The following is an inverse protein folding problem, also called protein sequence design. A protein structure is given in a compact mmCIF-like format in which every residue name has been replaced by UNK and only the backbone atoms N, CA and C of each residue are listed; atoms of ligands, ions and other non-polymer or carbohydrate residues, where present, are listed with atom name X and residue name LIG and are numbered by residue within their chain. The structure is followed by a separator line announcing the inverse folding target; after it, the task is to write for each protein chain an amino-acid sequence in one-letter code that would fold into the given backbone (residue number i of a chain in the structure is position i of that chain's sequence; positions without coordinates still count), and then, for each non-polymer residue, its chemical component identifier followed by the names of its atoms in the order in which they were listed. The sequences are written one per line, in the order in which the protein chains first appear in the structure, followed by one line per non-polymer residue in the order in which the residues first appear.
data_IF_588049075554
#
_entry.id   IF_588049075554
#
_cell.length_a   1.000
_cell.length_b   1.000
_cell.length_c   1.000
_cell.angle_alpha   90.00
_cell.angle_beta   90.00
_cell.angle_gamma   90.00
#
_symmetry.space_group_name_H-M   'P 1'
#
loop_
_entity.id
_entity.type
_entity.pdbx_description
1 polymer ?
#
# COMPACT_ATOMS: atom_id res chain seq x y z
N UNK A 1 -26.09 23.92 -16.38
CA UNK A 1 -26.51 24.64 -14.85
C UNK A 1 -25.52 24.75 -13.62
N UNK A 2 -24.85 26.27 -14.10
CA UNK A 2 -23.83 26.47 -12.77
C UNK A 2 -24.35 26.56 -11.56
N UNK A 3 -24.09 25.46 -10.65
CA UNK A 3 -24.34 25.71 -8.92
C UNK A 3 -23.38 26.86 -8.46
N UNK A 4 -24.10 28.30 -8.63
CA UNK A 4 -23.78 29.35 -8.18
C UNK A 4 -23.63 29.12 -6.33
N UNK A 5 -22.59 29.48 -5.69
CA UNK A 5 -22.29 29.86 -3.92
C UNK A 5 -23.22 30.42 -3.28
N UNK A 6 -24.27 31.37 -4.09
CA UNK A 6 -25.21 32.05 -3.49
C UNK A 6 -26.02 31.06 -3.26
N UNK A 7 -26.41 29.45 -4.28
CA UNK A 7 -27.73 28.89 -4.02
C UNK A 7 -27.23 27.67 -3.45
N UNK A 8 -26.23 27.35 -3.09
CA UNK A 8 -25.12 26.34 -2.05
C UNK A 8 -25.42 27.22 -0.38
N UNK A 9 -24.91 27.99 -0.50
CA UNK A 9 -25.88 28.54 1.07
C UNK A 9 -26.84 29.50 0.95
N UNK A 10 -27.38 29.67 0.34
CA UNK A 10 -29.06 29.60 0.41
C UNK A 10 -29.67 28.51 0.77
N UNK A 11 -29.48 27.07 0.11
CA UNK A 11 -29.64 25.28 0.33
C UNK A 11 -29.08 25.14 2.20
N UNK A 12 -28.27 25.09 2.47
CA UNK A 12 -27.67 25.08 3.94
C UNK A 12 -28.38 26.11 4.64
N UNK A 13 -28.91 27.20 4.54
CA UNK A 13 -29.77 27.86 5.38
C UNK A 13 -31.51 27.73 4.96
N UNK A 14 -31.60 27.36 4.46
CA UNK A 14 -33.13 26.93 4.39
C UNK A 14 -33.04 25.78 4.81
N UNK A 15 -31.78 24.81 4.95
CA UNK A 15 -32.06 23.32 5.33
C UNK A 15 -32.09 23.36 6.85
N UNK A 16 -30.93 24.51 7.14
CA UNK A 16 -30.76 24.91 8.51
C UNK A 16 -32.26 25.70 9.27
N UNK A 17 -33.09 26.39 8.57
CA UNK A 17 -34.26 26.76 8.83
C UNK A 17 -35.07 26.00 9.03
N UNK A 18 -35.38 24.53 8.28
CA UNK A 18 -36.08 23.36 8.38
C UNK A 18 -35.92 22.71 9.30
N UNK A 19 -34.36 22.61 9.89
CA UNK A 19 -34.31 21.86 11.28
C UNK A 19 -34.64 22.66 12.01
N UNK A 20 -34.50 23.95 12.43
CA UNK A 20 -34.59 24.91 13.30
C UNK A 20 -36.42 24.88 13.78
N UNK A 21 -37.32 25.01 12.84
CA UNK A 21 -38.61 25.48 12.52
C UNK A 21 -39.06 23.48 13.33
N UNK A 22 -38.46 22.38 12.60
CA UNK A 22 -38.80 21.01 13.46
C UNK A 22 -38.75 20.92 14.69
N UNK A 23 -37.43 21.91 15.41
CA UNK A 23 -37.00 22.35 16.78
C UNK A 23 -37.85 22.77 17.75
N UNK A 24 -37.93 23.89 17.22
CA UNK A 24 -39.49 24.84 17.43
C UNK A 24 -40.70 24.23 17.50
N UNK A 25 -40.81 23.06 16.39
CA UNK A 25 -42.28 22.87 16.42
C UNK A 25 -42.77 21.46 16.97
N UNK A 26 -41.81 20.58 17.32
CA UNK A 26 -41.32 19.77 18.49
C UNK A 26 -41.26 19.92 19.97
N UNK A 27 -40.72 21.72 20.43
CA UNK A 27 -40.23 22.14 21.45
C UNK A 27 -42.20 22.80 21.66
N UNK A 28 -42.65 22.59 21.05
CA UNK A 28 -43.76 23.47 21.04
C UNK A 28 -45.45 22.77 21.07
N UNK A 29 -45.40 21.43 20.73
CA UNK A 29 -46.25 20.51 20.70
C UNK A 29 -46.02 19.86 21.88
N UNK A 30 -44.73 19.82 22.78
CA UNK A 30 -44.93 19.33 23.95
C UNK A 30 -44.35 20.47 24.98
N UNK A 31 -45.62 20.28 25.96
CA UNK A 31 -45.09 21.22 27.09
C UNK A 31 -43.92 20.69 28.19
N UNK A 32 -42.91 21.30 28.18
CA UNK A 32 -42.04 20.51 29.11
C UNK A 32 -41.19 19.65 29.29
N UNK A 33 -40.09 19.46 28.76
CA UNK A 33 -38.84 18.33 29.53
C UNK A 33 -39.11 17.09 28.93
N UNK A 34 -40.27 16.88 28.88
CA UNK A 34 -40.77 15.26 27.87
C UNK A 34 -40.29 15.41 26.19
N UNK A 35 -40.04 16.08 25.54
CA UNK A 35 -39.35 16.39 24.13
C UNK A 35 -37.98 15.82 24.17
N UNK A 36 -37.07 16.15 25.25
CA UNK A 36 -35.74 15.76 24.93
C UNK A 36 -35.49 14.55 25.35
N UNK A 37 -36.69 14.33 26.37
CA UNK A 37 -36.46 13.35 27.07
C UNK A 37 -37.24 12.14 25.70
N UNK A 38 -38.23 12.34 25.38
CA UNK A 38 -38.67 11.68 23.71
C UNK A 38 -37.89 11.52 22.61
N UNK A 39 -37.18 12.41 22.22
CA UNK A 39 -35.81 12.33 21.44
C UNK A 39 -35.33 11.54 21.57
N UNK A 40 -34.37 11.73 23.01
CA UNK A 40 -33.19 10.65 23.34
C UNK A 40 -33.85 9.41 23.34
N UNK A 41 -35.22 9.65 24.04
CA UNK A 41 -35.84 7.77 24.29
C UNK A 41 -35.62 7.49 22.76
N UNK A 42 -36.07 8.17 21.68
CA UNK A 42 -36.27 7.79 20.09
C UNK A 42 -34.75 7.09 19.79
N UNK A 43 -33.75 7.76 20.29
CA UNK A 43 -32.46 7.40 19.65
C UNK A 43 -32.41 6.62 20.71
N UNK A 44 -32.71 6.16 21.97
CA UNK A 44 -32.29 4.97 22.73
C UNK A 44 -33.50 4.05 22.42
N UNK A 45 -34.01 4.17 21.85
CA UNK A 45 -35.00 3.01 21.60
C UNK A 45 -35.00 2.64 20.08
N UNK A 46 -34.29 3.29 19.01
CA UNK A 46 -34.14 2.84 17.83
C UNK A 46 -34.82 3.02 16.96
N UNK A 47 -35.81 3.70 17.14
CA UNK A 47 -37.02 3.99 16.54
C UNK A 47 -36.71 5.47 15.46
N UNK A 48 -36.28 5.57 13.87
CA UNK A 48 -36.00 6.72 13.14
C UNK A 48 -34.50 7.05 13.01
N UNK A 49 -33.60 5.90 14.16
CA UNK A 49 -31.91 6.64 14.23
C UNK A 49 -31.80 6.21 13.27
N UNK A 50 -31.53 5.86 12.34
CA UNK A 50 -31.03 4.98 11.11
C UNK A 50 -31.30 5.99 9.90
N UNK A 51 -32.72 6.54 10.11
CA UNK A 51 -33.26 7.67 8.78
C UNK A 51 -32.33 8.83 9.09
N UNK A 52 -32.35 9.21 10.60
CA UNK A 52 -31.38 10.54 10.88
C UNK A 52 -29.96 10.32 10.83
N UNK A 53 -29.59 9.23 11.34
CA UNK A 53 -27.98 8.98 11.00
C UNK A 53 -27.85 9.28 9.40
N UNK A 54 -28.75 8.10 8.43
CA UNK A 54 -28.86 8.51 7.11
C UNK A 54 -28.86 9.68 6.66
N UNK A 55 -29.68 10.61 7.18
CA UNK A 55 -29.74 12.07 6.90
C UNK A 55 -28.44 13.19 6.91
N UNK A 56 -28.18 12.89 8.51
CA UNK A 56 -26.48 13.42 8.83
C UNK A 56 -25.84 12.59 7.70
N UNK A 57 -25.83 11.65 7.23
CA UNK A 57 -24.72 11.30 5.99
C UNK A 57 -24.50 11.89 5.39
N UNK A 58 -25.80 11.86 4.62
CA UNK A 58 -26.04 12.42 3.09
C UNK A 58 -25.57 13.94 3.41
N UNK A 59 -25.86 15.12 3.99
CA UNK A 59 -25.89 15.79 4.24
C UNK A 59 -24.33 16.31 4.52
N UNK A 60 -23.71 15.50 5.05
CA UNK A 60 -21.94 16.00 5.31
C UNK A 60 -21.69 15.55 4.03
N UNK A 61 -22.21 14.29 3.49
CA UNK A 61 -21.70 13.64 1.82
C UNK A 61 -21.68 14.91 0.95
N UNK A 62 -22.52 15.46 0.99
CA UNK A 62 -22.50 17.16 -0.09
C UNK A 62 -21.61 18.11 0.66
N UNK A 63 -22.00 18.53 2.05
CA UNK A 63 -20.90 19.28 2.27
C UNK A 63 -19.17 18.89 2.28
N UNK A 64 -19.08 17.72 2.36
CA UNK A 64 -17.21 17.02 1.92
C UNK A 64 -17.56 17.55 0.12
N UNK A 65 -18.28 16.92 -0.39
CA UNK A 65 -18.32 17.01 -1.94
C UNK A 65 -18.58 18.72 -2.33
N UNK A 66 -18.80 19.75 -1.30
CA UNK A 66 -19.04 21.07 -1.91
C UNK A 66 -17.34 21.95 -1.29
N UNK A 67 -16.85 21.35 0.00
CA UNK A 67 -15.43 22.12 0.17
C UNK A 67 -14.99 21.29 -0.93
N UNK A 68 -14.74 20.00 -1.24
CA UNK A 68 -13.77 19.78 -2.20
C UNK A 68 -13.79 20.54 -3.67
N UNK A 69 -14.98 21.02 -4.42
CA UNK A 69 -15.55 22.04 -5.14
C UNK A 69 -15.05 23.18 -4.98
N UNK A 70 -15.03 23.56 -4.07
CA UNK A 70 -14.38 24.96 -3.29
C UNK A 70 -12.75 24.49 -3.51
N UNK A 71 -12.39 24.01 -2.56
CA UNK A 71 -10.82 23.65 -2.47
C UNK A 71 -10.11 23.75 -4.14
N UNK A 72 -10.89 22.65 -4.69
CA UNK A 72 -10.74 23.07 -6.65
C UNK A 72 -10.70 24.34 -7.37
N UNK A 73 -11.84 25.48 -6.94
CA UNK A 73 -12.42 26.08 -7.52
C UNK A 73 -11.24 27.05 -7.15
N UNK A 74 -10.84 27.32 -5.75
CA UNK A 74 -9.52 28.12 -5.30
C UNK A 74 -7.89 27.85 -6.09
N UNK A 75 -7.76 27.01 -5.71
CA UNK A 75 -6.51 26.24 -6.12
C UNK A 75 -6.28 26.08 -7.63
N UNK A 76 -7.02 25.69 -8.29
CA UNK A 76 -7.15 24.76 -9.81
C UNK A 76 -6.74 26.67 -10.52
N UNK A 77 -7.06 27.61 -10.09
CA UNK A 77 -6.10 28.76 -10.77
C UNK A 77 -5.27 29.50 -10.42
N UNK A 78 -4.39 29.38 -9.41
CA UNK A 78 -3.59 29.42 -8.54
C UNK A 78 -2.51 28.14 -8.99
N UNK A 79 -2.86 26.98 -8.80
CA UNK A 79 -2.11 26.08 -9.81
C UNK A 79 -1.88 26.40 -11.41
N UNK A 80 -2.28 26.62 -11.93
CA UNK A 80 -2.68 27.02 -13.61
C UNK A 80 -1.51 28.19 -13.57
N UNK A 81 -2.02 29.58 -12.72
CA UNK A 81 -0.59 30.74 -13.19
C UNK A 81 0.67 30.50 -12.56
N UNK A 82 1.22 29.21 -11.45
CA UNK A 82 1.96 28.88 -10.98
C UNK A 82 2.40 28.19 -12.03
N UNK A 83 1.87 27.18 -12.59
CA UNK A 83 2.30 26.54 -13.88
C UNK A 83 3.36 27.27 -15.25
N UNK A 84 1.81 28.47 -15.22
CA UNK A 84 2.73 28.93 -16.22
C UNK A 84 3.73 30.07 -16.16
N UNK A 85 4.02 30.79 -14.99
CA UNK A 85 5.14 31.48 -14.42
C UNK A 85 6.14 30.73 -13.87
N UNK A 86 6.03 29.85 -13.53
CA UNK A 86 7.19 29.18 -12.63
C UNK A 86 7.85 27.96 -13.52
N UNK A 87 6.93 26.94 -13.84
CA UNK A 87 7.06 26.35 -14.82
C UNK A 87 7.63 26.62 -16.25
N UNK A 88 6.47 27.46 -16.42
CA UNK A 88 6.75 27.74 -18.18
C UNK A 88 5.73 26.65 -19.37
N UNK A 89 5.04 25.88 -18.40
CA UNK A 89 3.74 25.03 -18.79
C UNK A 89 2.46 25.98 -19.02
N UNK A 90 2.01 25.71 -20.40
CA UNK A 90 0.72 26.17 -20.48
C UNK A 90 -0.47 25.62 -19.41
N UNK A 91 -1.20 26.61 -18.97
CA UNK A 91 -2.53 26.16 -17.64
C UNK A 91 -3.95 25.31 -18.57
N UNK A 92 -3.45 24.82 -19.56
CA UNK A 92 -4.44 23.86 -20.20
C UNK A 92 -3.81 22.42 -19.67
N UNK A 93 -3.30 21.86 -19.22
CA UNK A 93 -2.99 20.79 -18.65
C UNK A 93 -3.64 19.64 -18.10
N UNK A 94 -4.31 18.63 -18.35
CA UNK A 94 -4.92 17.90 -17.14
C UNK A 94 -4.69 18.08 -15.91
N UNK A 95 -5.13 17.68 -14.64
CA UNK A 95 -4.98 18.40 -13.29
C UNK A 95 -4.39 16.88 -13.32
N UNK A 96 -4.27 16.19 -13.83
CA UNK A 96 -2.64 15.02 -13.18
C UNK A 96 -1.67 15.17 -13.67
N UNK A 97 -1.12 15.48 -14.40
CA UNK A 97 0.27 16.17 -15.56
C UNK A 97 0.25 17.82 -14.41
N UNK A 98 -0.25 18.55 -14.86
CA UNK A 98 -0.50 19.75 -13.99
C UNK A 98 0.29 19.59 -12.55
N UNK A 99 -0.43 18.59 -11.58
CA UNK A 99 0.38 18.25 -10.01
C UNK A 99 1.50 17.38 -10.76
N UNK A 100 2.11 16.92 -11.69
CA UNK A 100 2.88 15.82 -11.44
C UNK A 100 4.28 17.19 -11.88
N UNK A 101 4.07 17.94 -12.24
CA UNK A 101 4.89 18.61 -13.49
C UNK A 101 5.37 20.03 -12.29
N UNK A 102 4.26 20.58 -11.23
CA UNK A 102 4.57 21.36 -10.16
C UNK A 102 5.22 20.57 -9.18
N UNK A 103 5.06 19.58 -8.76
CA UNK A 103 5.56 18.71 -8.17
C UNK A 103 7.17 18.62 -8.27
N UNK A 104 7.29 18.04 -9.74
CA UNK A 104 8.98 17.73 -10.30
C UNK A 104 9.48 18.85 -10.08
N UNK A 105 8.79 19.97 -10.72
CA UNK A 105 9.24 21.38 -10.48
C UNK A 105 9.99 21.47 -8.98
N UNK A 106 9.45 21.50 -7.94
CA UNK A 106 9.91 21.34 -6.52
C UNK A 106 10.90 20.97 -6.29
N UNK A 107 10.88 19.15 -6.41
CA UNK A 107 12.19 18.27 -6.60
C UNK A 107 13.43 19.18 -7.38
N UNK A 108 12.97 19.85 -8.29
CA UNK A 108 14.27 20.14 -9.04
C UNK A 108 14.85 21.38 -8.37
N UNK A 109 14.10 22.48 -7.94
CA UNK A 109 14.55 23.54 -7.50
C UNK A 109 14.36 23.62 -6.00
N UNK A 110 14.44 22.36 -5.01
CA UNK A 110 14.73 21.70 -3.79
C UNK A 110 13.56 23.26 -3.29
N UNK A 111 12.27 23.54 -3.58
CA UNK A 111 11.19 24.35 -2.72
C UNK A 111 10.20 23.19 -2.25
N UNK A 112 10.20 23.28 -1.05
CA UNK A 112 9.16 22.64 -0.02
C UNK A 112 8.28 23.31 0.82
N UNK A 113 6.92 23.46 1.08
CA UNK A 113 5.99 23.47 2.14
C UNK A 113 6.62 23.06 3.49
N UNK A 114 6.71 24.19 4.33
CA UNK A 114 6.87 23.89 6.02
C UNK A 114 5.45 23.07 6.73
N UNK A 115 4.69 23.12 5.53
CA UNK A 115 2.90 22.37 6.27
C UNK A 115 2.84 21.17 5.89
N UNK A 116 3.42 20.27 7.19
CA UNK A 116 3.05 18.91 7.51
C UNK A 116 1.42 18.77 7.98
N UNK A 117 1.01 17.35 7.76
CA UNK A 117 -0.32 17.34 8.04
C UNK A 117 -0.42 16.07 8.79
N UNK A 118 0.26 14.46 8.78
CA UNK A 118 -0.03 13.39 9.09
C UNK A 118 1.16 12.83 9.37
N UNK A 119 1.43 11.82 11.01
CA UNK A 119 1.89 11.25 11.21
C UNK A 119 1.52 9.83 10.68
N UNK A 120 2.29 8.84 10.55
CA UNK A 120 2.40 7.44 9.50
C UNK A 120 2.60 6.86 11.21
N UNK A 121 1.74 5.82 11.35
CA UNK A 121 2.31 4.80 12.54
C UNK A 121 2.77 3.77 11.64
N UNK A 122 3.25 3.14 13.08
CA UNK A 122 4.03 1.85 12.52
C UNK A 122 3.09 0.65 12.37
N UNK A 123 3.39 -0.15 11.52
CA UNK A 123 2.34 -1.52 11.34
C UNK A 123 2.35 -2.07 12.68
N UNK A 124 1.62 -2.87 13.41
CA UNK A 124 1.52 -3.39 14.31
C UNK A 124 0.60 -4.91 13.60
N UNK A 125 1.11 -5.90 14.47
CA UNK A 125 0.82 -7.22 14.70
C UNK A 125 -0.34 -7.88 15.79
N UNK A 126 -1.51 -7.75 15.16
CA UNK A 126 -2.34 -8.00 15.85
C UNK A 126 -4.01 -7.05 15.68
N UNK A 127 -4.86 -6.96 16.33
CA UNK A 127 -6.01 -6.21 16.11
C UNK A 127 -6.24 -5.76 18.10
N UNK A 128 -6.92 -4.73 18.08
CA UNK A 128 -7.78 -4.74 19.35
C UNK A 128 -7.54 -6.24 20.03
N UNK A 129 -8.24 -6.00 21.64
CA UNK A 129 -7.94 -7.14 22.50
C UNK A 129 -8.64 -8.59 21.73
N UNK A 130 -9.35 -8.98 21.50
CA UNK A 130 -10.27 -9.65 20.38
C UNK A 130 -9.50 -10.43 19.09
N UNK A 131 -8.67 -9.65 18.47
CA UNK A 131 -7.66 -10.64 17.61
C UNK A 131 -6.34 -10.88 17.97
N UNK A 132 -6.21 -12.26 17.97
CA UNK A 132 -4.60 -12.59 18.44
C UNK A 132 -4.77 -13.65 16.92
N UNK A 133 -3.37 -13.02 16.22
CA UNK A 133 -2.49 -13.62 14.87
C UNK A 133 -2.17 -14.81 15.57
N UNK A 134 -2.66 -15.90 14.46
CA UNK A 134 -2.02 -17.22 14.54
C UNK A 134 -1.00 -17.80 13.35
N UNK A 135 -1.45 -17.06 12.23
CA UNK A 135 -0.34 -16.87 11.04
C UNK A 135 0.74 -16.62 11.08
N UNK A 136 1.78 -16.54 10.75
CA UNK A 136 3.20 -15.74 10.35
C UNK A 136 3.15 -14.96 9.47
N UNK A 137 3.89 -14.08 9.33
CA UNK A 137 4.28 -13.31 7.95
C UNK A 137 4.56 -11.73 8.37
N UNK A 138 4.44 -10.76 7.26
CA UNK A 138 4.78 -9.12 7.24
C UNK A 138 3.88 -8.78 6.54
N UNK A 139 3.35 -7.68 7.05
CA UNK A 139 2.86 -6.66 6.39
C UNK A 139 3.48 -5.38 6.32
N UNK A 140 3.82 -5.17 4.60
CA UNK A 140 4.57 -3.99 4.73
C UNK A 140 4.25 -2.88 4.67
N UNK A 141 4.45 -1.46 4.76
CA UNK A 141 3.46 -0.24 4.27
C UNK A 141 4.73 0.81 4.11
N UNK A 142 4.08 0.96 2.54
CA UNK A 142 4.99 2.30 1.68
C UNK A 142 4.67 4.15 3.28
N UNK A 143 5.73 4.52 3.78
CA UNK A 143 5.52 5.61 4.57
C UNK A 143 6.20 6.61 3.21
N UNK A 144 7.27 6.68 2.16
CA UNK A 144 7.41 7.55 1.24
C UNK A 144 6.43 7.78 0.03
N UNK A 145 6.18 9.02 -0.56
CA UNK A 145 5.90 9.16 -1.95
C UNK A 145 6.88 8.67 -3.18
N UNK A 146 6.94 8.52 -4.31
CA UNK A 146 7.95 8.39 -5.55
C UNK A 146 9.15 9.39 -5.81
N UNK A 147 8.94 10.55 -5.44
CA UNK A 147 10.00 11.30 -5.01
C UNK A 147 10.91 11.06 -3.50
N UNK A 148 10.71 10.08 -2.83
CA UNK A 148 11.35 10.18 -1.10
C UNK A 148 10.91 11.30 0.04
N UNK A 149 9.78 11.62 -0.40
CA UNK A 149 8.81 12.38 0.48
C UNK A 149 8.02 11.89 1.45
N UNK A 150 8.02 11.96 2.71
CA UNK A 150 7.30 11.47 3.93
C UNK A 150 5.07 11.48 2.79
N UNK A 151 4.97 10.62 3.15
CA UNK A 151 3.16 10.79 2.48
C UNK A 151 2.65 11.45 3.60
N UNK A 152 2.16 12.79 3.01
CA UNK A 152 1.69 13.60 3.36
C UNK A 152 -0.51 13.88 2.68
N UNK A 153 -1.09 12.94 1.95
CA UNK A 153 -2.33 12.31 1.38
C UNK A 153 -2.98 11.00 2.23
N UNK A 154 -4.23 11.14 2.33
CA UNK A 154 -5.30 10.70 3.14
C UNK A 154 -6.06 10.77 4.05
N UNK A 155 -6.68 9.85 5.24
CA UNK A 155 -7.36 10.53 6.24
C UNK A 155 -6.31 9.99 7.64
N UNK A 156 -6.66 10.83 8.90
CA UNK A 156 -6.60 9.97 10.02
C UNK A 156 -7.29 8.34 10.36
N UNK A 157 -7.08 7.97 11.28
CA UNK A 157 -7.79 6.78 11.50
C UNK A 157 -6.67 5.23 11.90
N UNK A 158 -6.96 4.07 12.40
CA UNK A 158 -6.71 2.74 12.63
C UNK A 158 -6.76 2.31 11.39
N UNK A 159 -6.37 2.13 10.50
CA UNK A 159 -6.55 0.87 9.37
C UNK A 159 -6.16 -0.24 9.89
N UNK A 160 -7.17 -0.83 9.11
CA UNK A 160 -6.99 -2.70 9.45
C UNK A 160 -6.72 -3.44 8.31
N UNK A 161 -6.11 -4.38 8.48
CA UNK A 161 -5.74 -4.83 7.24
C UNK A 161 -5.80 -6.43 7.62
N UNK A 162 -7.04 -7.25 7.27
CA UNK A 162 -7.57 -8.08 7.45
C UNK A 162 -7.54 -9.28 6.92
N UNK A 163 -7.52 -10.97 7.16
CA UNK A 163 -7.63 -11.98 6.61
C UNK A 163 -8.87 -12.07 6.40
N UNK A 164 -9.58 -12.45 5.11
CA UNK A 164 -10.97 -12.25 4.68
C UNK A 164 -10.87 -14.01 4.07
N UNK A 165 -9.59 -14.37 3.49
CA UNK A 165 -9.72 -15.84 3.38
C UNK A 165 -8.43 -16.30 3.58
N UNK A 166 -8.41 -17.69 4.03
CA UNK A 166 -6.98 -18.03 4.17
C UNK A 166 -6.78 -19.27 3.05
N UNK A 167 -5.30 -19.78 3.20
CA UNK A 167 -5.10 -20.44 2.15
C UNK A 167 -5.35 -21.93 2.49
N UNK A 168 -6.19 -22.69 1.91
CA UNK A 168 -6.95 -24.15 2.02
C UNK A 168 -8.62 -24.11 2.19
N UNK A 169 -9.24 -22.70 2.51
CA UNK A 169 -9.86 -22.25 3.13
C UNK A 169 -11.34 -22.68 1.75
N UNK A 170 -10.95 -23.55 0.91
CA UNK A 170 -12.08 -23.88 -0.16
C UNK A 170 -12.82 -23.13 -1.15
N UNK A 171 -12.90 -22.14 -0.83
CA UNK A 171 -13.53 -20.93 -1.80
C UNK A 171 -12.27 -20.05 -2.69
N UNK A 172 -11.44 -20.00 -2.22
CA UNK A 172 -10.37 -19.34 -2.84
C UNK A 172 -8.84 -20.97 -3.19
N UNK A 173 -8.71 -20.84 -4.73
CA UNK A 173 -7.76 -21.69 -5.38
C UNK A 173 -6.52 -21.04 -5.03
N UNK A 174 -5.84 -21.98 -3.74
CA UNK A 174 -4.18 -21.08 -3.35
C UNK A 174 -4.01 -19.83 -3.34
N UNK A 175 -4.94 -18.92 -2.66
CA UNK A 175 -4.79 -17.82 -1.92
C UNK A 175 -5.30 -17.30 -0.81
N UNK A 176 -4.44 -16.72 -0.13
CA UNK A 176 -4.80 -15.56 1.04
C UNK A 176 -5.02 -14.64 0.72
N UNK A 177 -6.44 -13.92 0.56
CA UNK A 177 -6.91 -12.60 0.08
C UNK A 177 -7.27 -11.82 2.04
N UNK A 178 -6.69 -10.97 1.69
CA UNK A 178 -6.96 -9.49 2.72
C UNK A 178 -7.94 -8.38 2.21
N UNK A 179 -8.13 -7.94 3.56
CA UNK A 179 -9.34 -6.84 3.51
C UNK A 179 -8.55 -5.38 3.86
N UNK A 180 -8.21 -4.44 3.32
CA UNK A 180 -8.11 -2.63 3.91
C UNK A 180 -9.06 -2.25 4.16
N UNK A 181 -9.69 -2.33 5.20
CA UNK A 181 -10.34 -0.74 5.87
C UNK A 181 -10.09 0.22 7.08
N UNK A 182 -11.02 0.72 7.13
CA UNK A 182 -10.39 1.42 8.03
C UNK A 182 -11.53 0.78 9.67
N UNK A 183 -10.63 0.49 10.63
CA UNK A 183 -11.36 -0.05 11.80
C UNK A 183 -12.51 0.47 12.43
N UNK A 184 -12.78 2.02 12.26
CA UNK A 184 -13.44 2.97 12.59
C UNK A 184 -13.58 3.97 11.72
N UNK A 185 -14.55 4.53 11.09
CA UNK A 185 -14.95 5.23 10.14
C UNK A 185 -13.74 6.40 10.76
N UNK A 186 -12.64 7.05 9.40
CA UNK A 186 -11.67 8.46 9.32
C UNK A 186 -12.37 9.59 10.29
N UNK A 187 -11.83 10.17 10.88
CA UNK A 187 -12.11 11.25 11.80
C UNK A 187 -12.27 12.21 10.64
N UNK A 188 -13.25 12.64 9.95
CA UNK A 188 -13.48 14.12 9.69
C UNK A 188 -13.04 15.55 10.24
N UNK A 189 -12.20 16.22 9.72
CA UNK A 189 -11.37 17.96 9.86
C UNK A 189 -12.69 18.36 10.61
N UNK A 190 -13.82 18.51 9.61
CA UNK A 190 -15.24 19.16 9.62
C UNK A 190 -15.95 18.76 10.94
N UNK A 191 -15.70 17.66 11.88
CA UNK A 191 -16.75 17.73 13.00
C UNK A 191 -16.08 17.12 14.38
N UNK A 192 -16.88 17.65 15.07
CA UNK A 192 -16.36 17.16 16.62
C UNK A 192 -17.04 15.25 16.45
N UNK A 193 -17.84 14.64 16.07
CA UNK A 193 -18.62 13.72 15.72
C UNK A 193 -18.69 13.13 14.44
N UNK A 194 -17.58 12.27 13.98
CA UNK A 194 -17.46 11.63 13.11
C UNK A 194 -18.70 11.21 11.95
N UNK A 195 -18.32 11.44 10.62
CA UNK A 195 -18.41 10.16 9.15
C UNK A 195 -17.54 10.36 8.69
N UNK A 196 -16.82 9.45 7.88
CA UNK A 196 -15.77 9.38 7.55
C UNK A 196 -15.68 10.19 6.08
N UNK A 197 -14.84 10.08 5.30
CA UNK A 197 -14.74 9.89 4.00
C UNK A 197 -14.61 8.46 3.90
N UNK A 198 -16.25 8.21 2.80
CA UNK A 198 -16.23 6.54 2.70
C UNK A 198 -15.51 6.19 1.54
N UNK A 199 -14.04 6.00 2.06
CA UNK A 199 -13.59 4.35 1.24
C UNK A 199 -13.60 3.32 1.59
N UNK A 200 -14.02 2.48 0.51
CA UNK A 200 -14.98 1.51 0.85
C UNK A 200 -13.51 0.51 0.82
N UNK A 201 -13.79 -0.41 1.58
CA UNK A 201 -12.87 -1.43 1.51
C UNK A 201 -12.24 -1.97 0.30
N UNK A 202 -10.74 -2.20 0.43
CA UNK A 202 -9.96 -3.12 -1.18
C UNK A 202 -9.80 -4.48 -0.59
N UNK A 203 -10.50 -5.33 -1.33
CA UNK A 203 -9.91 -6.76 -1.19
C UNK A 203 -8.43 -7.25 -2.22
N UNK A 204 -7.29 -7.47 -1.63
CA UNK A 204 -6.12 -7.56 -1.75
C UNK A 204 -5.72 -9.03 -1.64
N UNK A 205 -4.70 -9.83 -2.94
CA UNK A 205 -4.12 -10.87 -2.52
C UNK A 205 -2.89 -10.56 -1.65
N UNK A 206 -2.26 -11.97 -0.85
CA UNK A 206 -0.78 -11.73 -0.10
C UNK A 206 0.30 -11.66 -1.52
N UNK A 207 1.16 -11.22 -1.75
CA UNK A 207 2.09 -11.53 -2.21
C UNK A 207 2.75 -13.25 -2.67
N UNK A 208 2.53 -13.19 -4.04
CA UNK A 208 2.29 -14.82 -4.33
C UNK A 208 3.36 -15.16 -5.88
N UNK A 209 4.33 -15.75 -5.48
CA UNK A 209 5.23 -16.19 -6.92
C UNK A 209 4.00 -16.04 -8.41
N UNK A 210 3.34 -16.84 -8.14
CA UNK A 210 2.47 -16.93 -8.98
C UNK A 210 2.12 -16.19 -10.12
N UNK A 211 1.64 -14.50 -9.52
CA UNK A 211 1.25 -13.19 -9.86
C UNK A 211 2.42 -12.28 -10.27
N UNK A 212 3.48 -12.91 -10.34
CA UNK A 212 4.79 -11.96 -10.04
C UNK A 212 4.65 -11.18 -11.77
N UNK A 213 5.59 -10.34 -11.88
CA UNK A 213 5.83 -10.35 -13.74
C UNK A 213 6.70 -10.97 -13.52
N UNK A 214 7.39 -11.83 -13.35
CA UNK A 214 8.87 -12.82 -13.52
C UNK A 214 7.80 -14.04 -13.97
N UNK A 215 8.66 -14.89 -15.33
CA UNK A 215 8.51 -15.85 -15.81
C UNK A 215 9.36 -16.81 -15.03
N UNK A 216 9.03 -18.15 -14.58
CA UNK A 216 9.40 -19.27 -13.85
C UNK A 216 9.94 -18.76 -12.52
N UNK A 217 8.80 -18.03 -11.46
CA UNK A 217 9.75 -17.69 -10.60
C UNK A 217 9.77 -18.51 -9.16
N UNK A 218 9.87 -19.87 -9.88
CA UNK A 218 9.86 -20.71 -8.38
C UNK A 218 10.17 -22.28 -9.44
N UNK A 219 10.74 -21.83 -10.69
CA UNK A 219 11.52 -23.08 -11.19
C UNK A 219 10.90 -24.16 -11.87
N UNK A 220 9.55 -23.96 -11.67
CA UNK A 220 8.75 -25.35 -11.65
C UNK A 220 8.45 -25.87 -13.40
N UNK A 221 9.21 -25.55 -14.59
CA UNK A 221 8.91 -25.77 -15.55
C UNK A 221 10.36 -26.61 -16.05
N UNK A 222 10.85 -27.18 -15.10
CA UNK A 222 12.24 -27.81 -14.90
C UNK A 222 12.16 -29.44 -14.51
N UNK A 223 12.90 -30.03 -14.76
CA UNK A 223 13.38 -31.64 -13.79
C UNK A 223 14.29 -31.16 -12.92
N UNK A 224 13.91 -32.12 -11.68
CA UNK A 224 14.90 -32.11 -10.64
C UNK A 224 16.45 -32.67 -10.90
N UNK A 225 17.64 -32.04 -11.83
CA UNK A 225 18.44 -32.58 -12.49
C UNK A 225 19.63 -31.39 -12.56
N UNK A 226 21.19 -31.54 -12.60
CA UNK A 226 21.96 -30.61 -13.22
C UNK A 226 21.49 -30.15 -14.29
N UNK A 227 22.01 -28.81 -14.21
CA UNK A 227 21.53 -27.69 -15.23
C UNK A 227 22.18 -27.81 -16.33
N UNK A 228 22.28 -27.79 -17.64
CA UNK A 228 22.82 -27.85 -18.87
C UNK A 228 22.76 -26.48 -19.21
N UNK A 229 21.44 -25.76 -18.99
CA UNK A 229 21.48 -24.18 -19.52
C UNK A 229 20.61 -23.57 -18.34
N UNK A 230 20.67 -22.47 -18.89
CA UNK A 230 19.75 -21.29 -18.22
C UNK A 230 18.19 -22.10 -17.54
N UNK A 231 17.59 -22.02 -16.49
CA UNK A 231 15.99 -22.24 -16.42
C UNK A 231 15.47 -20.85 -17.31
N UNK A 232 13.94 -21.96 -17.96
CA UNK A 232 13.00 -21.22 -18.33
C UNK A 232 13.11 -19.92 -17.80
N UNK A 233 13.24 -18.55 -18.95
CA UNK A 233 13.04 -17.36 -18.42
C UNK A 233 14.25 -16.59 -17.86
N UNK A 234 15.43 -17.43 -17.86
CA UNK A 234 16.33 -16.67 -16.90
C UNK A 234 17.78 -16.69 -17.88
N UNK A 235 18.52 -16.31 -17.71
CA UNK A 235 19.45 -15.68 -18.37
C UNK A 235 20.94 -15.88 -17.51
N UNK A 236 21.98 -16.68 -17.55
CA UNK A 236 22.99 -16.45 -16.95
C UNK A 236 24.18 -15.24 -17.70
N UNK A 237 24.19 -14.35 -16.45
CA UNK A 237 25.07 -13.77 -16.34
C UNK A 237 26.72 -13.64 -16.15
N UNK A 238 26.85 -14.54 -15.02
CA UNK A 238 28.17 -15.14 -15.06
C UNK A 238 28.08 -16.40 -14.18
N UNK A 239 28.76 -16.88 -13.97
CA UNK A 239 29.53 -18.22 -13.83
C UNK A 239 28.80 -19.35 -14.44
N UNK A 240 29.18 -20.24 -13.97
CA UNK A 240 28.85 -21.87 -14.86
C UNK A 240 27.83 -22.50 -14.63
N UNK A 241 26.80 -22.28 -15.36
CA UNK A 241 25.38 -23.04 -14.86
C UNK A 241 25.24 -24.31 -14.74
N UNK A 242 26.07 -25.19 -15.13
CA UNK A 242 26.40 -26.72 -14.77
C UNK A 242 26.47 -27.18 -13.54
N UNK A 243 27.41 -26.25 -12.46
CA UNK A 243 27.73 -26.41 -11.19
C UNK A 243 26.19 -26.70 -10.50
N UNK A 244 25.24 -26.02 -11.21
CA UNK A 244 23.86 -26.05 -10.10
C UNK A 244 22.88 -26.57 -10.82
N UNK A 245 22.12 -26.94 -10.11
CA UNK A 245 20.94 -28.19 -10.27
C UNK A 245 19.50 -27.03 -9.81
N UNK A 246 18.26 -28.01 -10.59
CA UNK A 246 16.65 -28.04 -10.05
C UNK A 246 17.21 -29.01 -8.24
N UNK A 247 15.63 -28.50 -7.36
CA UNK A 247 16.00 -29.36 -6.33
C UNK A 247 14.22 -29.38 -5.94
N UNK A 248 14.11 -30.54 -6.44
CA UNK A 248 12.66 -30.83 -5.92
C UNK A 248 12.18 -31.41 -3.86
N UNK A 249 13.33 -31.57 -3.70
CA UNK A 249 13.12 -31.99 -2.16
C UNK A 249 12.80 -30.59 -1.44
N UNK A 250 14.06 -29.76 -1.41
CA UNK A 250 14.22 -28.57 -0.95
C UNK A 250 13.84 -27.12 -1.29
N UNK A 251 12.10 -26.86 -1.18
CA UNK A 251 11.59 -26.04 -1.81
C UNK A 251 10.78 -24.94 -0.96
N UNK A 252 10.33 -23.66 -0.97
CA UNK A 252 10.12 -23.17 -0.59
C UNK A 252 8.35 -23.30 -0.29
N UNK A 253 7.20 -23.78 -0.91
CA UNK A 253 5.89 -23.82 -1.13
C UNK A 253 5.85 -24.58 -2.37
N UNK A 254 4.78 -25.87 -1.80
CA UNK A 254 3.86 -26.34 -2.95
C UNK A 254 2.97 -26.23 -3.47
N UNK A 255 1.78 -24.73 -3.43
CA UNK A 255 0.70 -24.84 -3.61
C UNK A 255 0.79 -24.46 -4.97
N UNK A 256 -0.15 -25.43 -5.38
CA UNK A 256 -0.77 -25.20 -6.79
C UNK A 256 0.42 -25.70 -8.05
N UNK A 257 1.34 -26.20 -7.28
CA UNK A 257 2.38 -27.13 -8.44
C UNK A 257 2.44 -28.23 -8.37
N UNK A 258 2.30 -28.81 -9.72
CA UNK A 258 2.08 -30.19 -9.59
C UNK A 258 3.24 -30.90 -9.45
N UNK A 259 4.63 -29.84 -9.46
CA UNK A 259 6.18 -30.39 -9.55
C UNK A 259 6.79 -29.14 -8.84
N UNK A 260 6.68 -29.42 -7.24
CA UNK A 260 7.69 -27.87 -6.73
C UNK A 260 8.93 -27.97 -7.11
N UNK A 261 9.91 -27.29 -7.48
CA UNK A 261 11.23 -27.18 -7.16
C UNK A 261 11.95 -25.63 -6.74
N UNK A 262 13.24 -25.53 -6.53
CA UNK A 262 13.89 -24.48 -6.16
C UNK A 262 15.07 -24.53 -7.12
N UNK A 263 15.89 -23.60 -7.02
CA UNK A 263 17.00 -23.62 -7.51
C UNK A 263 18.07 -23.60 -6.31
N UNK A 264 18.96 -24.77 -6.44
CA UNK A 264 20.23 -24.99 -6.06
C UNK A 264 21.52 -24.54 -6.61
N UNK A 265 21.86 -23.30 -5.60
CA UNK A 265 23.44 -22.39 -6.23
C UNK A 265 24.26 -23.28 -5.56
N UNK A 266 25.72 -24.22 -6.08
CA UNK A 266 26.50 -24.39 -5.64
C UNK A 266 27.27 -24.64 -6.52
N UNK A 267 28.69 -24.93 -6.08
CA UNK A 267 30.13 -24.73 -6.72
C UNK A 267 30.90 -23.29 -6.50
N UNK A 268 30.12 -22.63 -6.87
CA UNK A 268 30.50 -21.08 -7.88
C UNK A 268 29.41 -19.96 -7.42
N UNK A 269 30.13 -19.22 -7.85
CA UNK A 269 29.10 -17.53 -7.80
C UNK A 269 28.47 -17.71 -9.28
N UNK A 270 27.08 -17.87 -8.92
CA UNK A 270 26.18 -17.80 -10.06
C UNK A 270 25.57 -15.99 -10.10
N UNK A 271 24.95 -15.46 -11.35
CA UNK A 271 24.27 -14.26 -11.63
C UNK A 271 23.24 -14.74 -12.39
N UNK A 272 22.13 -14.55 -11.93
CA UNK A 272 21.04 -15.23 -13.00
C UNK A 272 20.08 -14.01 -13.01
N UNK A 273 19.61 -13.48 -14.69
CA UNK A 273 18.38 -12.43 -14.64
C UNK A 273 17.61 -12.79 -15.46
N UNK A 274 16.66 -12.07 -15.30
CA UNK A 274 15.48 -11.76 -16.66
C UNK A 274 15.26 -10.58 -17.07
N UNK A 275 15.00 -10.13 -17.93
CA UNK A 275 14.22 -9.01 -18.64
C UNK A 275 12.88 -8.58 -17.97
N UNK A 276 12.76 -7.25 -17.41
CA UNK A 276 11.00 -7.52 -16.96
C UNK A 276 10.15 -7.24 -18.70
N UNK A 277 10.61 -6.78 -19.56
CA UNK A 277 9.91 -6.67 -20.75
C UNK A 277 9.80 -7.62 -21.41
N UNK A 278 10.29 -8.72 -21.20
CA UNK A 278 10.24 -10.22 -22.21
C UNK A 278 8.53 -10.70 -22.19
N UNK A 279 8.01 -10.35 -20.67
CA UNK A 279 7.08 -11.26 -20.21
C UNK A 279 6.12 -9.68 -20.40
N UNK A 280 4.73 -10.39 -21.42
CA UNK A 280 4.00 -9.09 -22.00
C UNK A 280 3.15 -8.37 -20.86
N UNK A 281 3.57 -8.41 -19.69
CA UNK A 281 2.61 -7.49 -18.87
C UNK A 281 3.37 -5.97 -18.39
N UNK A 282 2.95 -5.05 -18.63
CA UNK A 282 3.22 -3.79 -18.72
C UNK A 282 3.67 -3.61 -17.55
N UNK A 283 4.96 -3.43 -17.05
CA UNK A 283 5.51 -2.90 -15.66
C UNK A 283 4.18 -1.07 -14.99
N UNK A 284 3.45 -1.45 -14.04
CA UNK A 284 2.66 0.04 -13.68
C UNK A 284 3.59 0.59 -12.74
N UNK A 285 4.16 1.83 -13.54
CA UNK A 285 5.18 3.20 -13.22
C UNK A 285 4.40 3.98 -12.26
N UNK A 286 3.23 4.17 -11.75
CA UNK A 286 3.02 4.64 -11.07
C UNK A 286 2.23 3.76 -9.77
N UNK A 287 2.40 2.66 -9.65
CA UNK A 287 2.39 1.87 -8.51
C UNK A 287 3.68 1.68 -7.99
N UNK A 288 4.28 1.85 -6.57
CA UNK A 288 5.23 0.76 -5.66
C UNK A 288 5.03 -0.47 -6.19
N UNK A 289 6.38 -0.97 -6.53
CA UNK A 289 6.23 -3.03 -6.53
C UNK A 289 7.62 -3.37 -5.41
N UNK A 290 7.00 -4.04 -4.50
CA UNK A 290 7.51 -4.64 -4.10
C UNK A 290 8.33 -6.30 -4.44
N UNK A 291 9.85 -6.10 -3.81
CA UNK A 291 10.47 -7.20 -4.17
C UNK A 291 10.63 -8.60 -3.34
N UNK A 292 10.61 -9.67 -3.68
CA UNK A 292 11.16 -10.58 -2.58
C UNK A 292 11.66 -11.68 -3.24
N UNK A 293 12.78 -12.11 -2.48
CA UNK A 293 13.34 -13.69 -2.81
C UNK A 293 13.28 -14.51 -1.83
N UNK A 294 12.66 -15.96 -1.96
CA UNK A 294 12.90 -17.01 -0.55
C UNK A 294 14.45 -17.24 -0.77
N UNK A 295 14.96 -17.49 0.29
CA UNK A 295 16.47 -18.43 0.23
C UNK A 295 16.25 -19.32 1.73
N UNK A 296 17.11 -19.76 1.70
CA UNK A 296 17.25 -21.08 2.61
C UNK A 296 18.74 -21.89 2.63
N UNK A 297 19.83 -21.25 3.50
CA UNK A 297 21.09 -21.43 3.75
C UNK A 297 21.27 -22.42 4.69
N UNK A 298 20.16 -23.06 5.87
CA UNK A 298 20.51 -24.39 6.71
C UNK A 298 20.84 -25.57 5.92
N UNK A 299 20.64 -26.31 5.07
CA UNK A 299 20.58 -27.56 4.25
C UNK A 299 21.81 -27.25 3.68
N UNK A 300 22.57 -25.73 3.01
CA UNK A 300 23.51 -25.93 2.06
C UNK A 300 24.60 -25.75 2.86
N UNK A 301 24.66 -24.63 4.08
CA UNK A 301 25.77 -24.19 4.38
C UNK A 301 26.81 -22.81 3.72
N UNK A 302 25.79 -22.45 2.86
CA UNK A 302 26.65 -21.60 1.75
C UNK A 302 27.06 -20.30 2.68
N UNK A 303 28.15 -20.01 2.35
CA UNK A 303 28.75 -18.62 3.23
C UNK A 303 29.35 -17.88 2.24
N UNK A 304 28.57 -16.63 2.46
CA UNK A 304 28.74 -15.38 1.33
C UNK A 304 27.59 -14.15 1.29
N UNK A 305 26.97 -13.28 0.46
CA UNK A 305 26.54 -12.12 0.30
C UNK A 305 25.66 -12.83 -0.70
N UNK A 306 24.01 -12.96 -0.80
CA UNK A 306 23.07 -12.66 -1.34
C UNK A 306 22.26 -11.70 -1.61
N UNK A 307 22.59 -11.24 -2.82
CA UNK A 307 22.10 -9.76 -3.23
C UNK A 307 20.98 -10.27 -4.29
N UNK A 308 19.76 -8.93 -4.39
CA UNK A 308 18.78 -9.43 -5.67
C UNK A 308 18.85 -7.36 -5.98
N UNK A 309 19.10 -7.79 -6.92
CA UNK A 309 19.00 -6.71 -7.77
C UNK A 309 18.03 -6.36 -8.80
N UNK A 310 17.64 -4.68 -9.16
CA UNK A 310 16.60 -4.58 -9.78
C UNK A 310 17.41 -3.23 -10.46
N UNK A 311 17.21 -3.19 -12.13
CA UNK A 311 18.11 -2.37 -12.25
C UNK A 311 19.42 -1.68 -11.48
N UNK A 312 19.77 -0.82 -11.10
CA UNK A 312 20.73 -0.07 -10.55
C UNK A 312 20.48 -0.11 -9.08
N UNK A 313 18.89 -0.62 -8.47
CA UNK A 313 18.89 -0.71 -7.14
C UNK A 313 19.55 -2.16 -6.30
N UNK A 314 19.95 -2.19 -5.29
CA UNK A 314 20.41 -3.67 -4.23
C UNK A 314 19.89 -3.88 -3.65
N UNK A 315 19.49 -5.39 -2.90
CA UNK A 315 19.20 -5.51 -1.38
C UNK A 315 20.36 -6.61 -1.10
N UNK A 316 20.90 -7.00 0.18
CA UNK A 316 21.78 -7.44 -0.16
C UNK A 316 21.57 -8.28 1.50
N UNK A 317 21.72 -9.64 1.86
CA UNK A 317 22.06 -9.76 3.03
C UNK A 317 23.22 -11.15 3.45
N UNK A 318 23.81 -10.96 4.05
CA UNK A 318 25.14 -11.88 4.58
C UNK A 318 24.58 -13.52 4.90
N UNK A 319 24.61 -14.58 4.53
CA UNK A 319 24.80 -15.81 4.85
C UNK A 319 25.41 -16.03 6.18
N UNK A 320 25.08 -16.18 7.15
CA UNK A 320 26.10 -15.82 8.48
C UNK A 320 25.54 -16.89 9.14
N UNK A 321 24.12 -17.61 9.79
CA UNK A 321 24.02 -18.51 10.26
C UNK A 321 21.86 -18.54 10.55
N UNK A 322 21.68 -18.29 9.26
CA UNK A 322 20.11 -18.39 8.68
C UNK A 322 19.54 -19.43 9.23
N UNK A 323 18.35 -19.91 9.74
CA UNK A 323 17.47 -21.15 9.90
C UNK A 323 16.40 -21.43 8.89
N UNK A 324 16.02 -22.23 8.47
CA UNK A 324 14.92 -22.58 7.62
C UNK A 324 15.07 -21.40 6.47
N UNK A 325 14.01 -21.54 5.35
CA UNK A 325 13.54 -20.19 4.56
C UNK A 325 13.68 -19.09 5.13
N UNK A 326 13.60 -17.73 4.52
CA UNK A 326 14.17 -17.02 4.88
C UNK A 326 13.58 -15.70 3.19
N UNK A 327 12.80 -14.86 3.72
CA UNK A 327 12.95 -13.87 3.05
C UNK A 327 13.87 -12.40 2.47
N UNK A 328 14.39 -12.75 1.66
CA UNK A 328 15.14 -11.41 1.14
C UNK A 328 14.40 -9.93 0.65
N UNK A 329 13.94 -9.39 1.32
CA UNK A 329 12.73 -8.15 0.39
C UNK A 329 14.00 -6.83 -0.13
N UNK A 330 13.35 -6.36 -1.15
CA UNK A 330 13.72 -5.37 -1.37
C UNK A 330 13.28 -4.06 -0.02
N UNK A 331 14.76 -3.15 0.24
CA UNK A 331 14.69 -1.89 0.62
C UNK A 331 13.36 -1.47 0.55
N UNK A 332 12.45 -0.88 1.54
CA UNK A 332 10.97 0.06 1.76
C UNK A 332 11.43 1.05 1.62
N UNK A 333 10.41 1.86 1.11
CA UNK A 333 10.25 3.50 0.85
C UNK A 333 10.78 3.58 -0.55
N UNK A 334 11.82 3.97 -0.94
CA UNK A 334 12.37 4.38 -2.07
C UNK A 334 12.76 3.07 -2.91
N UNK A 335 13.07 2.59 -2.58
CA UNK A 335 13.13 0.92 -3.25
C UNK A 335 12.13 0.32 -3.92
N UNK A 336 10.83 0.57 -3.51
CA UNK A 336 10.12 0.27 -4.21
C UNK A 336 9.17 1.18 -5.21
N UNK A 337 9.84 2.51 -5.65
CA UNK A 337 9.18 3.16 -6.60
C UNK A 337 9.91 2.63 -7.76
N UNK A 338 9.12 3.13 -9.31
CA UNK A 338 9.71 3.26 -10.48
C UNK A 338 11.04 3.87 -10.45
N UNK A 339 11.02 5.44 -9.71
CA UNK A 339 12.07 6.60 -10.18
C UNK A 339 13.43 5.84 -9.03
N UNK A 340 13.11 5.14 -8.02
CA UNK A 340 14.32 4.86 -6.80
C UNK A 340 14.95 3.93 -7.78
N UNK A 341 15.20 3.09 -8.77
CA UNK A 341 16.03 1.97 -9.32
C UNK A 341 15.46 1.39 -10.40
N UNK A 342 13.97 1.48 -11.38
CA UNK A 342 13.80 0.84 -12.42
C UNK A 342 13.89 1.67 -13.00
N UNK A 343 14.02 2.90 -13.86
CA UNK A 343 13.96 4.02 -14.50
C UNK A 343 14.51 3.86 -15.66
N UNK A 344 15.24 1.91 -16.03
CA UNK A 344 15.31 1.81 -17.37
C UNK A 344 14.32 1.63 -18.38
N UNK A 345 14.05 1.22 -19.53
CA UNK A 345 13.03 1.38 -20.15
C UNK A 345 12.63 0.00 -20.15
N UNK A 346 13.96 -1.05 -20.39
CA UNK A 346 13.76 -2.48 -19.60
C UNK A 346 14.82 -2.98 -18.81
N UNK A 347 14.03 -2.96 -17.77
CA UNK A 347 14.89 -3.40 -15.68
C UNK A 347 14.76 -4.57 -15.84
N UNK A 348 16.17 -4.92 -15.52
CA UNK A 348 16.75 -6.70 -15.51
C UNK A 348 16.66 -6.25 -13.81
N UNK A 349 15.72 -7.99 -13.78
CA UNK A 349 16.05 -8.71 -12.00
C UNK A 349 17.26 -9.42 -11.96
N UNK A 350 18.19 -9.37 -10.95
CA UNK A 350 19.24 -10.46 -11.09
C UNK A 350 19.20 -11.04 -9.47
N UNK A 351 19.76 -11.98 -9.54
CA UNK A 351 20.43 -12.05 -8.16
C UNK A 351 21.72 -12.61 -8.17
N UNK A 352 22.67 -12.46 -7.53
CA UNK A 352 24.14 -12.90 -7.37
C UNK A 352 24.49 -13.21 -5.92
N UNK A 353 24.80 -14.35 -5.45
CA UNK A 353 25.34 -15.17 -4.40
C UNK A 353 26.91 -15.24 -4.96
N UNK A 354 27.61 -14.16 -4.23
CA UNK A 354 29.07 -14.44 -3.44
C UNK A 354 29.39 -15.71 -2.79
N UNK A 355 30.46 -16.30 -2.95
CA UNK A 355 30.98 -17.61 -2.33
C UNK A 355 32.00 -17.85 -2.00
N UNK A 356 32.03 -18.27 -0.67
CA UNK A 356 33.76 -18.94 -0.16
C UNK A 356 33.24 -20.56 -0.16
N UNK A 357 32.15 -21.19 0.27
CA UNK A 357 31.50 -22.68 0.63
C UNK A 357 30.03 -22.58 0.43
N UNK A 358 29.56 -24.05 0.15
CA UNK A 358 28.64 -24.47 0.46
C UNK A 358 27.25 -24.55 -0.52
N UNK A 359 26.05 -24.82 -0.41
CA UNK A 359 24.98 -25.36 -1.23
C UNK A 359 23.81 -23.96 -0.58
N UNK A 360 23.00 -22.76 -1.63
CA UNK A 360 22.24 -22.19 -1.08
C UNK A 360 20.84 -22.94 -2.31
N UNK A 361 19.94 -22.54 -1.50
CA UNK A 361 18.24 -22.82 -2.09
C UNK A 361 17.44 -21.23 -2.34
N UNK A 362 17.43 -21.11 -3.85
CA UNK A 362 16.41 -20.09 -3.85
C UNK A 362 14.89 -20.35 -4.66
N UNK A 363 14.50 -19.96 -3.96
CA UNK A 363 12.86 -20.13 -4.56
C UNK A 363 11.98 -18.86 -4.69
N UNK A 364 10.96 -18.57 -5.02
CA UNK A 364 9.50 -17.88 -5.03
C UNK A 364 10.21 -16.12 -5.04
N UNK A 365 10.63 -16.30 -6.45
CA UNK A 365 11.00 -14.61 -6.64
C UNK A 365 9.87 -13.81 -7.07
N UNK A 366 9.87 -12.90 -6.34
CA UNK A 366 8.05 -12.12 -6.04
C UNK A 366 8.86 -10.62 -6.68
N UNK A 367 8.14 -10.39 -8.01
CA UNK A 367 7.77 -8.80 -7.97
C UNK A 367 6.40 -8.67 -8.46
N UNK A 368 5.48 -7.48 -7.43
CA UNK A 368 4.62 -7.48 -7.59
C UNK A 368 4.14 -5.52 -7.03
N UNK A 369 3.16 -5.33 -7.70
CA UNK A 369 2.43 -3.92 -7.27
C UNK A 369 1.83 -3.72 -5.59
N UNK A 370 1.94 -3.23 -5.09
CA UNK A 370 1.95 -3.01 -3.87
C UNK A 370 0.33 -2.47 -3.39
N UNK A 371 -1.08 -3.09 -2.81
CA UNK A 371 -2.13 -2.99 -3.04
C UNK A 371 -2.29 -1.00 -2.24
N UNK A 372 -3.29 -0.45 -2.78
CA UNK A 372 -3.50 0.92 -2.05
C UNK A 372 -5.06 1.03 -2.01
N UNK A 373 -4.80 1.68 -0.52
CA UNK A 373 -6.17 1.93 0.05
C UNK A 373 -6.20 3.71 0.28
N UNK A 374 -6.46 4.24 0.65
CA UNK A 374 -6.76 5.56 1.31
C UNK A 374 -5.15 6.39 1.64
N UNK A 375 -4.78 6.44 -0.30
CA UNK A 375 -4.00 7.18 -0.72
C UNK A 375 -2.23 6.80 -0.16
N UNK A 376 -2.44 5.38 0.10
CA UNK A 376 -1.58 4.28 0.89
C UNK A 376 -1.11 3.29 0.43
N UNK A 377 0.07 2.51 0.33
CA UNK A 377 0.13 1.41 -0.55
C UNK A 377 1.02 0.18 0.63
N UNK A 378 0.34 -0.59 0.73
CA UNK A 378 0.74 -1.58 1.39
C UNK A 378 1.01 -3.06 0.82
N UNK A 379 1.24 -4.50 1.39
CA UNK A 379 1.81 -5.95 0.70
C UNK A 379 1.89 -6.53 1.83
N UNK A 380 1.15 -7.90 1.60
CA UNK A 380 1.52 -8.97 2.87
C UNK A 380 2.12 -10.26 2.25
N UNK A 381 3.21 -10.41 2.72
CA UNK A 381 4.15 -11.80 3.03
C UNK A 381 3.92 -12.43 3.78
N UNK A 382 3.15 -13.65 3.42
CA UNK A 382 3.40 -14.80 4.56
C UNK A 382 4.69 -14.89 4.70
N UNK A 383 4.77 -15.93 5.68
CA UNK A 383 5.56 -16.37 6.42
C UNK A 383 6.60 -17.43 5.04
N UNK A 384 8.23 -17.31 5.46
CA UNK A 384 9.02 -18.52 4.90
C UNK A 384 8.77 -19.97 5.37
N UNK A 385 8.34 -19.93 6.35
CA UNK A 385 8.09 -21.07 7.45
C UNK A 385 6.65 -21.24 7.46
N UNK A 386 6.14 -22.34 7.14
CA UNK A 386 4.57 -23.44 7.28
C UNK A 386 3.63 -22.66 7.77
N UNK A 387 3.52 -21.41 8.60
CA UNK A 387 2.10 -21.20 9.37
C UNK A 387 1.83 -20.50 8.84
N UNK A 388 0.95 -20.71 7.99
CA UNK A 388 0.09 -20.08 7.09
C UNK A 388 -0.91 -18.77 7.66
N UNK A 389 -1.41 -17.93 7.22
CA UNK A 389 -2.08 -16.96 7.92
C UNK A 389 -3.55 -17.95 7.63
N UNK A 390 -4.13 -17.06 9.07
CA UNK A 390 -5.57 -18.30 9.32
C UNK A 390 -6.36 -16.72 8.83
N UNK A 391 -7.49 -17.00 8.40
CA UNK A 391 -8.98 -16.32 8.66
C UNK A 391 -9.05 -15.27 10.04
N UNK A 392 -9.13 -13.91 9.68
CA UNK A 392 -9.31 -13.01 10.87
C UNK A 392 -7.56 -12.57 11.32
N UNK A 393 -6.47 -13.47 11.15
CA UNK A 393 -5.39 -12.72 11.11
C UNK A 393 -5.48 -11.11 10.86
N UNK A 394 -4.41 -10.20 11.78
CA UNK A 394 -5.26 -9.20 11.48
C UNK A 394 -3.30 -7.99 11.45
N UNK A 395 -3.44 -7.04 10.83
CA UNK A 395 -2.23 -6.25 10.80
C UNK A 395 -3.15 -4.66 10.87
N UNK A 396 -2.55 -4.09 12.30
CA UNK A 396 -3.33 -2.43 12.29
C UNK A 396 -2.49 -1.38 12.31
N UNK A 397 -2.52 -0.59 12.03
CA UNK A 397 -1.89 0.85 11.97
C UNK A 397 -2.91 2.20 12.31
N UNK A 398 -1.76 2.75 13.05
CA UNK A 398 -2.80 4.41 13.33
C UNK A 398 -2.09 5.25 13.00
N UNK A 399 -2.80 6.42 12.09
CA UNK A 399 -2.31 7.35 11.02
C UNK A 399 -3.36 8.39 12.54
N UNK A 400 -2.21 9.94 12.44
CA UNK A 400 -2.89 10.72 13.20
C UNK A 400 -2.25 11.70 12.48
N UNK A 401 -3.26 12.99 12.96
CA UNK A 401 -3.20 14.41 12.33
C UNK A 401 -2.36 15.15 13.33
N UNK A 402 -1.45 16.16 13.06
CA UNK A 402 -0.68 16.67 13.33
C UNK A 402 -1.33 18.23 13.51
N UNK A 403 -1.55 18.83 14.61
CA UNK A 403 -1.91 20.22 14.12
C UNK A 403 -1.38 21.31 13.69
N UNK A 404 -1.61 21.70 12.69
CA UNK A 404 -1.36 22.53 11.39
C UNK A 404 -2.06 21.92 9.65
N UNK A 405 -0.76 21.96 8.82
CA UNK A 405 -0.70 21.28 7.65
C UNK A 405 -2.14 22.13 6.84
N UNK A 406 -2.48 23.27 6.94
CA UNK A 406 -3.83 23.57 6.36
C UNK A 406 -3.36 23.37 4.81
N UNK A 407 -2.62 23.75 4.00
CA UNK A 407 -2.27 23.94 2.85
C UNK A 407 -2.26 22.73 2.11
N UNK A 408 -1.79 21.85 2.60
CA UNK A 408 -1.61 19.98 2.49
C UNK A 408 -2.92 19.59 2.35
N UNK A 409 -3.57 20.40 3.61
CA UNK A 409 -4.81 19.39 3.69
C UNK A 409 -6.37 20.13 2.46
N UNK A 410 -6.17 21.13 2.42
CA UNK A 410 -6.74 21.70 1.18
C UNK A 410 -6.56 21.18 -0.27
N UNK A 411 -5.24 21.04 -0.50
CA UNK A 411 -4.69 20.13 -1.19
C UNK A 411 -5.49 18.54 -1.30
N UNK A 412 -5.26 17.94 -0.55
CA UNK A 412 -5.66 16.88 -0.11
C UNK A 412 -7.14 16.51 -0.69
N UNK A 413 -7.87 17.49 -0.16
CA UNK A 413 -9.50 17.52 -0.37
C UNK A 413 -9.78 17.96 -1.35
N UNK A 414 -9.14 18.76 -2.20
CA UNK A 414 -9.21 19.16 -3.69
C UNK A 414 -8.91 18.51 -4.72
N UNK A 415 -7.84 17.84 -4.03
CA UNK A 415 -6.94 16.62 -5.17
C UNK A 415 -6.99 15.31 -4.81
N UNK A 416 -7.23 14.61 -4.62
CA UNK A 416 -7.26 13.04 -3.84
C UNK A 416 -5.89 12.41 -4.30
N UNK A 417 -5.00 12.10 -3.54
CA UNK A 417 -3.74 11.66 -3.72
C UNK A 417 -2.61 12.22 -4.20
N UNK A 418 -2.86 13.84 -4.18
CA UNK A 418 -1.79 14.80 -4.69
C UNK A 418 -1.56 15.36 -3.25
N UNK A 419 -0.37 15.95 -3.15
CA UNK A 419 0.44 16.82 -2.19
C UNK A 419 1.19 17.70 -2.63
N UNK A 420 1.40 18.16 -2.09
CA UNK A 420 3.00 19.16 -2.32
C UNK A 420 4.40 18.79 -1.33
N UNK A 421 5.55 19.22 -2.34
CA UNK A 421 6.39 18.72 -1.77
C UNK A 421 6.75 19.09 -0.24
N UNK A 422 7.13 18.67 0.62
CA UNK A 422 7.34 19.15 2.14
C UNK A 422 8.35 18.73 2.69
N UNK A 423 9.06 19.59 3.53
CA UNK A 423 10.57 19.19 4.04
C UNK A 423 10.54 18.27 5.59
N UNK A 424 11.11 17.31 5.62
CA UNK A 424 11.49 16.50 6.24
C UNK A 424 11.26 15.08 6.06
N UNK A 425 12.38 14.31 6.51
CA UNK A 425 12.85 12.66 6.28
C UNK A 425 11.14 12.26 6.64
N UNK A 426 10.39 10.73 6.44
CA UNK A 426 9.44 10.01 6.90
C UNK A 426 9.98 9.97 8.19
N UNK A 427 8.88 9.43 9.24
CA UNK A 427 9.76 9.06 10.63
C UNK A 427 9.93 7.14 10.23
N UNK A 428 10.86 6.73 10.68
CA UNK A 428 11.27 5.41 10.89
C UNK A 428 10.58 4.50 10.43
N UNK A 429 10.60 3.61 9.45
CA UNK A 429 10.16 2.52 8.94
C UNK A 429 10.41 1.29 10.12
N UNK A 430 10.42 0.32 10.88
CA UNK A 430 10.51 -0.72 11.57
C UNK A 430 9.54 -2.09 10.74
N UNK A 431 10.18 -2.88 10.17
CA UNK A 431 9.51 -3.94 9.65
C UNK A 431 8.64 -4.86 10.82
N UNK A 432 7.24 -5.05 10.90
CA UNK A 432 6.42 -5.87 11.99
C UNK A 432 6.20 -7.22 11.16
N UNK A 433 6.88 -8.09 12.22
CA UNK A 433 6.32 -9.60 12.30
C UNK A 433 5.89 -10.30 12.95
N UNK A 434 4.41 -10.62 12.47
CA UNK A 434 3.89 -11.91 13.49
C UNK A 434 5.02 -13.07 13.79
N UNK A 435 4.62 -13.08 15.68
CA UNK A 435 5.64 -14.30 16.00
C UNK A 435 5.04 -15.57 16.07
#
# INVERSE_FOLDING_TARGET
MAFTDANFAAGIQHAAGIVCQLEKDLSVASTGFIARDAAIRALDLGVGSGRIISGLDSARAAVNAGLGVLARTLIEPLLSEKLQVLVGKPGSLDDEQAWDDLYAYDVTNSKAVLSRTWTRGAVDAGGPEDYTNAGAGTCYRLLVDKHSQALQGGDPGVIEVKCVSALGAGTSRYRTKWRAQYRAPARDAMARYSSPRRVEPVEFAELYPVETYLTNPSFDSGSAAALTAAPSGWEVVTGTITNHSLNGTYYLRKDGQATPLSMKAAGEDLRLAQTLAITGKVLPRSKPLIRALGYNRETGTWSGTLYLYTGAEATSVVLAAQTGWQWLVSAMEDGCWWQGGQEEDNPQIEFFADRTAGDLYLDAFIIQAMAGFAEQWFAVLGSPTADDFHIDDVFTFTDSEVAGGYIQKAVCYGFPGRQLRHAGAPSGYTEPTIA
#
